data_IF_032744450287
#
_entry.id   IF_032744450287
#
_cell.length_a   1.000
_cell.length_b   1.000
_cell.length_c   1.000
_cell.angle_alpha   90.00
_cell.angle_beta   90.00
_cell.angle_gamma   90.00
#
_symmetry.space_group_name_H-M   'P 1'
#
loop_
_entity.id
_entity.type
_entity.pdbx_description
1 polymer ?
#
# COMPACT_ATOMS: atom_id res chain seq x y z
N UNK A 1 -20.20 -5.48 2.77
CA UNK A 1 -20.32 -4.25 2.03
C UNK A 1 -18.58 -2.95 2.00
N UNK A 2 -18.76 -3.05 3.39
CA UNK A 2 -18.02 -2.00 4.06
C UNK A 2 -16.32 -1.94 3.59
N UNK A 3 -15.94 -2.80 3.20
CA UNK A 3 -14.23 -3.07 3.24
C UNK A 3 -13.91 -2.44 1.62
N UNK A 4 -14.85 -2.69 0.61
CA UNK A 4 -14.80 -2.34 -0.77
C UNK A 4 -15.10 -0.61 -0.87
N UNK A 5 -15.57 -0.26 -0.02
CA UNK A 5 -16.56 1.03 0.14
C UNK A 5 -15.40 2.16 0.70
N UNK A 6 -14.48 1.93 2.13
CA UNK A 6 -13.38 2.39 2.70
C UNK A 6 -11.80 2.02 1.71
N UNK A 7 -11.01 3.01 1.23
CA UNK A 7 -11.25 4.46 1.71
C UNK A 7 -11.62 5.35 0.65
N UNK A 8 -12.38 4.85 -0.46
CA UNK A 8 -13.13 5.15 -2.11
C UNK A 8 -13.97 6.49 -1.16
N UNK A 9 -14.71 6.05 -0.33
CA UNK A 9 -15.84 6.70 0.34
C UNK A 9 -15.31 7.86 0.83
N UNK A 10 -14.12 7.71 1.39
CA UNK A 10 -13.19 9.23 1.48
C UNK A 10 -12.65 10.32 1.04
N UNK A 11 -12.28 9.90 0.11
CA UNK A 11 -12.11 10.60 -1.68
C UNK A 11 -13.41 10.84 -2.28
N UNK A 12 -14.64 10.67 -2.24
CA UNK A 12 -16.19 10.63 -2.61
C UNK A 12 -16.08 12.30 -1.90
N UNK A 13 -16.22 11.81 -0.58
CA UNK A 13 -16.43 12.81 0.92
C UNK A 13 -15.13 14.15 0.22
N UNK A 14 -14.44 14.12 0.05
CA UNK A 14 -13.29 14.92 -0.66
C UNK A 14 -13.64 15.69 -1.67
N UNK A 15 -13.69 15.11 -2.77
CA UNK A 15 -14.67 15.70 -3.70
C UNK A 15 -15.90 16.78 -3.81
N UNK A 16 -16.97 16.46 -2.62
CA UNK A 16 -18.05 16.61 -2.93
C UNK A 16 -17.93 17.87 -1.73
N UNK A 17 -16.92 17.96 -0.86
CA UNK A 17 -16.60 18.99 0.35
C UNK A 17 -15.58 19.74 -0.44
N UNK A 18 -14.75 19.64 -0.75
CA UNK A 18 -13.88 20.51 -1.48
C UNK A 18 -13.85 20.70 -2.55
N UNK A 19 -13.69 22.36 -2.79
CA UNK A 19 -13.49 23.41 -4.01
C UNK A 19 -12.68 22.82 -5.05
N UNK A 20 -13.46 23.14 -6.33
CA UNK A 20 -12.44 22.23 -7.52
C UNK A 20 -11.00 22.46 -7.65
N UNK A 21 -10.73 24.00 -7.64
CA UNK A 21 -9.49 24.53 -7.34
C UNK A 21 -8.58 24.19 -6.08
N UNK A 22 -9.13 23.27 -5.02
CA UNK A 22 -8.58 23.15 -3.90
C UNK A 22 -7.89 21.46 -3.94
N UNK A 23 -8.60 21.35 -4.61
CA UNK A 23 -8.49 19.95 -5.08
C UNK A 23 -6.76 19.14 -4.85
N UNK A 24 -6.35 18.48 -3.90
CA UNK A 24 -5.08 17.81 -4.19
C UNK A 24 -4.71 16.69 -3.80
N UNK A 25 -5.12 15.64 -4.61
CA UNK A 25 -4.10 14.48 -4.46
C UNK A 25 -3.49 13.82 -3.53
N UNK A 26 -2.47 14.67 -3.25
CA UNK A 26 -1.31 14.05 -2.62
C UNK A 26 -1.60 14.49 -0.89
N UNK A 27 -2.16 15.63 -0.89
CA UNK A 27 -2.34 16.01 0.65
C UNK A 27 -3.50 15.58 1.03
N UNK A 28 -4.57 14.70 0.23
CA UNK A 28 -5.66 13.78 0.90
C UNK A 28 -5.40 12.72 0.64
N UNK A 29 -4.37 12.37 0.24
CA UNK A 29 -3.29 10.93 0.40
C UNK A 29 -2.79 10.56 1.56
N UNK A 30 -1.81 11.92 1.84
CA UNK A 30 -1.08 12.09 3.11
C UNK A 30 -1.96 11.94 4.13
N UNK A 31 -3.27 12.76 4.12
CA UNK A 31 -4.24 13.22 5.22
C UNK A 31 -4.71 11.82 5.43
N UNK A 32 -5.50 10.65 4.35
CA UNK A 32 -5.86 9.82 4.38
C UNK A 32 -4.63 8.75 5.69
N UNK A 33 -3.25 8.87 4.95
CA UNK A 33 -2.65 7.79 5.28
C UNK A 33 -2.33 8.05 6.68
N UNK A 34 -2.33 9.53 6.98
CA UNK A 34 -1.51 9.60 8.38
C UNK A 34 -2.18 9.45 9.62
N UNK A 35 -3.34 9.35 9.58
CA UNK A 35 -4.58 9.19 10.67
C UNK A 35 -5.58 8.60 10.62
N UNK A 36 -6.30 8.93 9.01
CA UNK A 36 -7.70 8.82 9.13
C UNK A 36 -8.15 6.79 8.73
N UNK A 37 -6.90 6.40 8.39
CA UNK A 37 -6.77 5.50 8.27
C UNK A 37 -6.66 4.55 9.76
N UNK A 38 -6.19 4.84 10.76
CA UNK A 38 -6.38 5.01 11.70
C UNK A 38 -7.50 4.55 12.73
N UNK A 39 -7.70 6.30 12.57
CA UNK A 39 -9.62 6.44 13.34
C UNK A 39 -10.48 5.38 12.72
N UNK A 40 -10.49 4.61 11.13
CA UNK A 40 -10.97 3.96 10.27
C UNK A 40 -11.01 2.18 11.22
N UNK A 41 -9.76 1.71 11.50
CA UNK A 41 -9.49 1.07 12.18
C UNK A 41 -9.31 0.91 13.83
N UNK A 42 -9.61 1.93 14.62
CA UNK A 42 -9.95 1.82 15.83
C UNK A 42 -11.29 1.67 16.09
N UNK A 43 -12.39 2.61 14.80
CA UNK A 43 -13.62 2.32 15.18
C UNK A 43 -14.38 0.84 14.74
N UNK A 44 -13.28 -0.29 14.43
CA UNK A 44 -13.58 -1.32 14.20
C UNK A 44 -13.96 -1.33 12.10
N UNK A 45 -13.66 -0.45 11.56
CA UNK A 45 -14.49 -0.61 10.51
C UNK A 45 -12.91 -0.88 9.67
N UNK A 46 -13.57 -1.87 8.69
CA UNK A 46 -12.22 -2.80 7.77
C UNK A 46 -12.58 -1.58 6.15
N UNK A 47 -10.98 -1.68 6.43
CA UNK A 47 -11.25 -0.86 4.83
C UNK A 47 -9.78 -1.81 3.74
N UNK A 48 -9.67 -1.43 3.11
CA UNK A 48 -8.66 -2.17 1.83
C UNK A 48 -7.38 -1.75 2.18
N UNK A 49 -6.28 -1.93 2.03
CA UNK A 49 -4.97 -1.60 2.15
C UNK A 49 -4.54 -0.82 0.88
N UNK A 50 -4.01 -0.06 0.82
CA UNK A 50 -3.03 0.17 -0.55
C UNK A 50 -2.15 -0.85 -0.46
N UNK A 51 -1.78 -0.97 -2.01
CA UNK A 51 -1.03 -2.02 -2.31
C UNK A 51 0.58 -1.34 -1.79
N UNK A 52 1.57 -1.83 -1.98
CA UNK A 52 3.10 -1.08 -1.47
C UNK A 52 3.79 -0.68 -2.76
N UNK A 53 4.45 0.16 -2.79
CA UNK A 53 4.79 0.98 -3.75
C UNK A 53 6.32 0.43 -4.01
N UNK A 54 6.39 -0.20 -5.22
CA UNK A 54 7.62 -1.15 -5.06
C UNK A 54 8.15 -0.46 -6.34
N UNK A 55 9.90 -0.11 -6.24
CA UNK A 55 10.40 0.62 -7.42
C UNK A 55 11.67 -0.59 -7.62
N UNK A 56 11.86 -0.80 -8.83
CA UNK A 56 13.57 -1.36 -9.00
C UNK A 56 14.24 -0.40 -9.79
N UNK A 57 15.78 0.17 -9.11
CA UNK A 57 16.22 0.81 -9.74
C UNK A 57 18.06 0.33 -9.65
N UNK A 58 18.69 0.09 -10.54
CA UNK A 58 19.97 -0.37 -10.35
C UNK A 58 20.05 -1.55 -9.87
N UNK A 59 19.86 -2.74 -10.05
CA UNK A 59 19.42 -4.40 -9.88
C UNK A 59 18.82 -4.33 -8.10
N UNK A 60 18.89 -2.83 -7.90
CA UNK A 60 17.83 -3.22 -6.34
C UNK A 60 16.23 -3.05 -6.20
N UNK A 61 15.87 -3.87 -5.29
CA UNK A 61 14.27 -3.47 -4.89
C UNK A 61 14.45 -2.61 -4.04
N UNK A 62 13.09 -1.86 -3.66
CA UNK A 62 13.19 -0.75 -2.80
C UNK A 62 11.40 -1.13 -2.73
N UNK A 63 11.11 -0.83 -1.61
CA UNK A 63 9.26 -1.18 -1.14
C UNK A 63 9.49 0.14 0.36
N UNK A 64 8.00 0.59 -0.33
CA UNK A 64 8.03 1.68 0.66
C UNK A 64 6.29 1.50 0.85
N UNK A 65 6.24 1.08 2.54
CA UNK A 65 4.53 1.05 3.10
C UNK A 65 3.79 2.26 2.61
N UNK A 66 2.42 2.12 2.37
CA UNK A 66 1.75 2.83 2.19
C UNK A 66 1.34 4.13 3.25
N UNK A 67 1.32 2.97 4.85
CA UNK A 67 1.20 2.85 5.75
C UNK A 67 2.01 3.13 6.81
N UNK A 68 1.84 4.18 7.78
CA UNK A 68 3.20 4.28 8.87
C UNK A 68 3.31 2.74 9.57
N UNK A 69 2.23 2.25 9.91
CA UNK A 69 2.32 0.65 10.98
C UNK A 69 1.88 -0.53 10.10
N UNK A 70 2.33 -0.31 8.61
CA UNK A 70 1.79 -1.38 7.80
C UNK A 70 3.38 -2.08 7.85
N UNK A 71 3.07 -3.42 7.84
CA UNK A 71 4.17 -4.44 7.52
C UNK A 71 3.80 -4.62 6.19
N UNK A 72 5.41 -4.25 5.89
CA UNK A 72 5.64 -4.94 4.11
C UNK A 72 6.11 -6.56 3.99
N UNK A 73 5.66 -7.54 3.63
CA UNK A 73 6.04 -8.98 3.64
C UNK A 73 6.25 -9.22 1.99
N UNK A 74 6.78 -10.17 1.81
CA UNK A 74 7.51 -10.58 0.21
C UNK A 74 7.65 -11.74 0.23
N UNK A 75 7.18 -12.69 -1.20
CA UNK A 75 7.65 -13.68 -1.36
C UNK A 75 9.08 -13.47 -2.74
N UNK A 76 9.90 -14.36 -3.35
CA UNK A 76 10.80 -14.64 -4.21
C UNK A 76 10.11 -15.46 -5.18
N UNK A 77 9.25 -16.32 -5.28
CA UNK A 77 9.12 -17.14 -5.85
C UNK A 77 7.72 -17.14 -6.52
N UNK A 78 7.09 -15.56 -6.89
CA UNK A 78 5.86 -15.33 -7.24
C UNK A 78 4.28 -16.05 -6.45
N UNK A 79 4.74 -16.19 -5.29
CA UNK A 79 3.47 -16.91 -4.62
C UNK A 79 2.67 -15.82 -3.62
N UNK A 80 1.47 -15.55 -3.18
CA UNK A 80 1.14 -14.76 -2.97
C UNK A 80 1.66 -14.33 -1.09
N UNK A 81 1.98 -13.49 -0.83
CA UNK A 81 2.57 -13.26 0.70
C UNK A 81 1.78 -13.63 1.57
N UNK A 82 1.68 -13.97 2.38
CA UNK A 82 1.29 -14.10 3.99
C UNK A 82 1.41 -13.32 5.16
N UNK A 83 1.07 -13.36 6.15
CA UNK A 83 1.58 -13.14 7.18
C UNK A 83 2.50 -13.70 7.82
N UNK A 84 2.73 -15.04 7.29
CA UNK A 84 4.09 -16.12 7.45
C UNK A 84 4.99 -16.03 6.88
N UNK A 85 4.60 -14.90 5.80
CA UNK A 85 5.74 -14.69 4.49
C UNK A 85 7.27 -13.71 5.12
N UNK A 86 8.13 -13.51 4.54
CA UNK A 86 9.17 -12.76 4.70
C UNK A 86 8.85 -11.60 4.99
N UNK A 87 9.69 -10.93 6.55
CA UNK A 87 9.42 -9.46 6.19
C UNK A 87 10.49 -8.42 5.83
N UNK A 88 9.74 -7.78 4.53
CA UNK A 88 10.66 -6.75 4.11
C UNK A 88 11.39 -5.80 5.05
N UNK A 89 12.72 -5.34 5.25
CA UNK A 89 13.58 -4.96 6.41
C UNK A 89 14.40 -4.07 5.24
N UNK A 90 14.23 -3.93 4.43
CA UNK A 90 14.81 -3.17 3.38
C UNK A 90 15.50 -3.30 2.31
N UNK A 91 16.26 -2.10 1.48
CA UNK A 91 16.37 -2.43 -0.63
C UNK A 91 16.92 -4.19 -0.33
N UNK A 92 16.49 -5.07 -1.56
CA UNK A 92 16.69 -6.03 -2.19
C UNK A 92 17.09 -6.18 -3.10
N UNK A 93 18.63 -6.14 -3.30
CA UNK A 93 19.33 -6.91 -4.62
C UNK A 93 19.14 -8.26 -5.30
N UNK A 94 18.59 -7.80 -6.29
CA UNK A 94 17.97 -8.88 -7.52
C UNK A 94 18.22 -8.86 -9.07
N UNK A 95 18.60 -9.46 -9.47
CA UNK A 95 18.22 -9.73 -11.39
C UNK A 95 17.17 -10.10 -11.98
N UNK A 96 16.23 -10.44 -10.76
CA UNK A 96 14.85 -11.06 -11.01
C UNK A 96 13.64 -10.31 -10.40
N UNK A 97 13.39 -9.23 -10.36
CA UNK A 97 12.72 -8.47 -9.80
C UNK A 97 10.95 -9.07 -10.06
N UNK A 98 10.44 -9.66 -10.96
CA UNK A 98 9.13 -10.16 -11.59
C UNK A 98 8.81 -11.07 -10.52
N UNK A 99 9.83 -11.89 -10.53
CA UNK A 99 9.74 -12.96 -8.73
C UNK A 99 8.74 -12.64 -7.89
N UNK A 100 9.30 -10.99 -7.66
CA UNK A 100 9.04 -10.53 -6.21
C UNK A 100 7.81 -9.66 -6.20
N UNK A 101 6.88 -10.77 -5.00
CA UNK A 101 5.37 -9.89 -4.91
C UNK A 101 5.70 -9.29 -3.42
N UNK A 102 4.96 -8.39 -3.33
CA UNK A 102 4.88 -7.21 -1.81
C UNK A 102 3.72 -7.34 -1.45
N UNK A 103 3.21 -7.49 -0.03
CA UNK A 103 1.87 -7.06 0.06
C UNK A 103 2.21 -6.66 1.83
N UNK A 104 1.14 -5.08 1.52
CA UNK A 104 1.06 -4.98 3.12
C UNK A 104 0.18 -4.97 3.96
N UNK A 105 0.47 -5.54 5.09
CA UNK A 105 -0.66 -5.58 6.29
C UNK A 105 -0.40 -4.58 7.59
N UNK A 106 -1.43 -4.39 7.83
CA UNK A 106 -1.80 -3.75 9.33
C UNK A 106 -1.08 -4.21 10.29
N UNK A 107 -0.09 -3.72 10.94
CA UNK A 107 0.41 -4.08 12.15
C UNK A 107 -0.73 -4.07 13.17
N UNK A 108 -1.07 -5.16 13.68
CA UNK A 108 -2.40 -5.36 14.16
C UNK A 108 -2.17 -4.94 16.25
N UNK A 109 -2.41 -3.74 16.45
CA UNK A 109 -2.35 -3.38 18.10
C UNK A 109 -3.61 -4.82 18.01
N UNK A 110 -3.05 -4.83 18.83
CA UNK A 110 -3.87 -6.64 19.60
C UNK A 110 -5.20 -6.48 20.06
N UNK A 111 -6.08 -6.39 18.87
CA UNK A 111 -7.65 -7.32 19.79
C UNK A 111 -7.65 -8.53 19.31
N UNK A 112 -7.63 -9.20 20.19
CA UNK A 112 -7.97 -11.02 20.23
C UNK A 112 -9.08 -10.96 19.64
N UNK A 113 -9.35 -11.75 18.37
CA UNK A 113 -9.99 -12.35 17.94
C UNK A 113 -10.98 -12.55 15.97
N UNK A 114 -9.39 -11.57 15.15
CA UNK A 114 -10.39 -12.15 13.80
C UNK A 114 -9.26 -11.82 12.55
N UNK A 115 -9.53 -13.08 11.70
CA UNK A 115 -8.25 -13.24 10.82
C UNK A 115 -8.35 -11.71 9.90
N UNK A 116 -7.20 -11.27 9.74
CA UNK A 116 -6.79 -10.00 8.70
C UNK A 116 -7.07 -10.37 7.39
N UNK A 117 -7.94 -10.23 6.38
CA UNK A 117 -8.29 -10.33 5.42
C UNK A 117 -7.12 -9.02 4.20
N UNK A 118 -6.14 -10.01 3.71
CA UNK A 118 -5.03 -8.84 2.82
C UNK A 118 -5.89 -9.01 1.38
N UNK A 119 -6.14 -8.63 0.33
CA UNK A 119 -5.74 -8.61 -1.47
C UNK A 119 -5.16 -8.61 -1.68
N UNK A 120 -5.03 -9.38 -2.60
CA UNK A 120 -4.10 -9.22 -3.93
C UNK A 120 -2.48 -8.39 -4.14
N UNK A 121 -1.67 -9.59 -3.91
CA UNK A 121 -0.01 -8.84 -3.81
C UNK A 121 0.22 -7.54 -4.99
N UNK A 122 0.71 -7.16 -4.62
CA UNK A 122 1.46 -5.91 -6.03
C UNK A 122 2.31 -6.58 -6.25
N UNK A 123 2.01 -6.86 -8.51
CA UNK A 123 3.38 -7.35 -8.88
C UNK A 123 3.97 -6.47 -8.96
N UNK A 124 5.47 -6.45 -9.04
CA UNK A 124 6.17 -5.10 -9.31
C UNK A 124 5.57 -4.87 -11.05
N UNK A 125 6.00 -3.12 -10.95
CA UNK A 125 5.54 -2.52 -12.24
C UNK A 125 6.90 -1.62 -12.37
N UNK A 126 7.67 -1.51 -13.63
CA UNK A 126 8.83 -0.45 -13.58
C UNK A 126 8.10 0.66 -13.46
N UNK A 127 8.75 1.37 -12.37
CA UNK A 127 8.45 3.12 -12.58
C UNK A 127 8.34 3.69 -13.67
N UNK A 128 6.91 3.91 -14.00
CA UNK A 128 6.21 4.57 -15.32
C UNK A 128 6.71 6.02 -14.57
N UNK A 129 7.78 6.40 -15.64
CA UNK A 129 8.10 8.04 -16.48
C UNK A 129 9.66 7.97 -16.36
N UNK A 130 10.42 7.58 -16.93
CA UNK A 130 11.52 8.36 -17.27
C UNK A 130 11.31 9.17 -18.25
N UNK A 131 11.16 10.64 -18.69
CA UNK A 131 11.07 11.23 -19.76
C UNK A 131 11.68 10.85 -20.65
N UNK A 132 11.40 10.49 -21.44
CA UNK A 132 12.24 10.25 -23.00
C UNK A 132 12.80 11.56 -23.45
N UNK A 133 14.24 11.69 -23.07
CA UNK A 133 15.18 12.64 -23.83
C UNK A 133 15.10 12.43 -25.20
N UNK A 134 14.03 13.62 -25.87
CA UNK A 134 13.98 13.44 -27.49
C UNK A 134 15.17 14.77 -27.87
N UNK A 135 16.14 14.26 -28.15
CA UNK A 135 16.96 14.39 -29.48
C UNK A 135 16.49 14.82 -30.58
#
# INVERSE_FOLDING_TARGET
>A
MEYQGYPRLCALAEAGWTEKGRRNWNDFYARLTSGHLDRLSAMGIRFRMFPPEAAYRDGTITVRSPHPDGEVRYTSDSSEPTLASALYEGPIRTKNPERYLFRAFLRRRTQPGRPGYGRRPSRWMPAANEPSAFR
#
